data_IF_337594165581
#
_entry.id   IF_337594165581
#
_cell.length_a   1.000
_cell.length_b   1.000
_cell.length_c   1.000
_cell.angle_alpha   90.00
_cell.angle_beta   90.00
_cell.angle_gamma   90.00
#
_symmetry.space_group_name_H-M   'P 1'
#
loop_
_entity.id
_entity.type
_entity.pdbx_description
1 polymer ?
#
# COMPACT_ATOMS: atom_id res chain seq x y z
N UNK A 1 -7.80 20.26 5.23
CA UNK A 1 -8.91 19.23 4.90
C UNK A 1 -7.42 18.16 4.56
N UNK A 2 -7.64 16.95 6.01
CA UNK A 2 -7.11 16.00 6.22
C UNK A 2 -7.09 15.15 5.15
N UNK A 3 -6.48 13.92 4.69
CA UNK A 3 -6.55 12.72 4.12
C UNK A 3 -7.68 11.90 4.63
N UNK A 4 -8.21 11.93 5.71
CA UNK A 4 -9.15 11.19 6.45
C UNK A 4 -10.35 11.59 6.58
N UNK A 5 -10.44 12.94 6.35
CA UNK A 5 -11.70 13.70 5.77
C UNK A 5 -11.95 13.16 4.47
N UNK A 6 -11.20 13.21 3.29
CA UNK A 6 -11.48 12.91 2.29
C UNK A 6 -11.90 11.63 2.03
N UNK A 7 -11.23 10.42 3.04
CA UNK A 7 -11.49 8.93 2.39
C UNK A 7 -13.48 9.15 3.25
N UNK A 8 -12.82 9.54 4.13
CA UNK A 8 -14.47 9.65 4.69
C UNK A 8 -15.49 10.06 3.86
N UNK A 9 -15.55 11.27 3.11
CA UNK A 9 -16.20 11.76 2.08
C UNK A 9 -16.33 10.56 1.10
N UNK A 10 -15.65 9.94 0.63
CA UNK A 10 -15.97 9.16 0.20
C UNK A 10 -16.54 7.61 0.15
N UNK A 11 -16.96 7.65 2.01
CA UNK A 11 -17.48 6.42 2.12
C UNK A 11 -16.25 5.43 2.66
N UNK A 12 -14.78 5.65 2.54
CA UNK A 12 -14.20 5.08 3.04
C UNK A 12 -13.52 5.01 4.87
N UNK A 13 -13.56 4.21 5.43
CA UNK A 13 -13.29 4.49 6.99
C UNK A 13 -12.39 3.97 7.31
N UNK A 14 -11.26 4.77 7.35
CA UNK A 14 -9.92 4.24 8.15
C UNK A 14 -10.21 3.42 9.67
N UNK A 15 -9.71 1.70 10.12
CA UNK A 15 -9.92 1.16 10.99
C UNK A 15 -8.82 1.40 11.79
N UNK A 16 -7.54 1.71 11.06
CA UNK A 16 -6.60 1.51 11.86
C UNK A 16 -5.15 1.55 10.87
N UNK A 17 -3.73 2.03 11.38
CA UNK A 17 -2.93 1.91 10.46
C UNK A 17 -2.17 0.32 10.69
N UNK A 18 -1.96 -0.22 9.94
CA UNK A 18 -1.37 -1.66 9.21
C UNK A 18 -0.21 -1.60 10.32
N UNK A 19 0.44 -2.39 10.63
CA UNK A 19 1.07 -2.81 11.56
C UNK A 19 2.76 -3.00 10.09
N UNK A 20 3.76 -2.73 10.71
CA UNK A 20 5.34 -2.93 10.35
C UNK A 20 5.29 -3.77 9.98
N UNK A 21 5.26 -5.13 10.13
CA UNK A 21 5.48 -6.64 9.55
C UNK A 21 4.75 -6.82 8.59
N UNK A 22 3.21 -6.68 8.63
CA UNK A 22 2.54 -7.30 7.58
C UNK A 22 2.43 -5.78 6.72
N UNK A 23 3.21 -5.14 7.15
CA UNK A 23 3.25 -3.74 5.73
C UNK A 23 4.61 -4.00 4.81
N UNK A 24 5.95 -4.44 5.66
CA UNK A 24 6.99 -5.05 4.86
C UNK A 24 6.41 -6.41 4.20
N UNK A 25 6.24 -7.45 4.82
CA UNK A 25 5.73 -8.43 3.82
C UNK A 25 4.50 -7.74 2.76
N UNK A 26 4.12 -6.94 2.56
CA UNK A 26 3.23 -6.56 1.66
C UNK A 26 4.44 -6.35 0.57
N UNK A 27 5.52 -4.66 0.77
CA UNK A 27 6.46 -4.31 0.27
C UNK A 27 7.74 -5.21 -0.43
N UNK A 28 7.72 -6.23 0.18
CA UNK A 28 8.50 -7.20 -0.53
C UNK A 28 7.58 -8.32 -1.85
N UNK A 29 6.72 -8.11 -1.25
CA UNK A 29 5.83 -9.17 -2.37
C UNK A 29 5.73 -8.58 -3.82
N UNK A 30 5.44 -6.68 -3.63
CA UNK A 30 5.10 -5.94 -4.53
C UNK A 30 6.54 -5.35 -5.44
N UNK A 31 7.47 -5.37 -4.58
CA UNK A 31 8.65 -5.15 -5.22
C UNK A 31 9.51 -5.92 -5.72
N UNK A 32 9.05 -7.87 -5.24
CA UNK A 32 10.04 -9.12 -5.97
C UNK A 32 9.13 -8.91 -7.18
N UNK A 33 7.54 -8.71 -7.19
CA UNK A 33 6.52 -8.76 -8.61
C UNK A 33 6.97 -8.02 -9.27
N UNK A 34 7.69 -6.61 -9.18
CA UNK A 34 8.01 -5.44 -10.08
C UNK A 34 9.12 -6.08 -10.87
N UNK A 35 10.20 -6.31 -9.98
CA UNK A 35 11.48 -6.90 -10.83
C UNK A 35 11.33 -8.18 -11.29
N UNK A 36 10.41 -8.81 -10.63
CA UNK A 36 10.94 -10.32 -11.63
C UNK A 36 9.69 -9.78 -12.59
N UNK A 37 8.41 -8.74 -13.16
CA UNK A 37 7.81 -8.47 -14.22
C UNK A 37 8.03 -7.81 -14.90
N UNK A 38 8.99 -6.74 -14.72
CA UNK A 38 9.69 -6.43 -15.19
C UNK A 38 11.49 -6.29 -15.39
N UNK A 39 12.24 -7.17 -16.02
CA UNK A 39 13.58 -7.89 -15.37
C UNK A 39 14.58 -6.64 -16.09
N UNK A 40 13.94 -6.21 -17.11
CA UNK A 40 14.96 -5.61 -18.38
C UNK A 40 14.73 -3.92 -17.88
N UNK A 41 14.11 -3.67 -16.95
CA UNK A 41 14.07 -2.16 -16.09
C UNK A 41 15.31 -2.05 -15.30
N UNK A 42 15.66 -2.93 -15.16
CA UNK A 42 16.50 -3.40 -13.97
C UNK A 42 16.47 -2.49 -12.79
N UNK A 43 15.05 -2.35 -12.19
CA UNK A 43 14.88 -1.99 -10.51
C UNK A 43 15.68 -2.49 -10.01
N UNK A 44 15.68 -1.36 -8.70
CA UNK A 44 16.53 -2.31 -7.63
C UNK A 44 15.47 -2.38 -6.54
N UNK A 45 15.51 -3.88 -6.50
CA UNK A 45 14.38 -4.42 -5.14
C UNK A 45 14.65 -3.80 -3.60
N UNK A 46 15.53 -3.07 -3.25
CA UNK A 46 15.89 -2.95 -2.18
C UNK A 46 15.41 -1.32 -1.90
N UNK A 47 15.42 -0.22 -3.10
CA UNK A 47 14.47 0.98 -3.24
C UNK A 47 13.72 0.62 -3.42
N UNK A 48 12.70 -0.45 -4.39
CA UNK A 48 11.36 -0.68 -4.30
C UNK A 48 10.50 -0.67 -2.89
N UNK A 49 11.44 -1.64 -1.88
CA UNK A 49 11.06 -2.35 -0.82
C UNK A 49 10.57 -1.32 0.16
N UNK A 50 12.03 -0.19 0.37
CA UNK A 50 11.49 0.84 1.58
C UNK A 50 10.86 1.99 0.64
N UNK A 51 11.06 2.27 -0.37
CA UNK A 51 9.82 2.99 -0.99
C UNK A 51 8.51 2.58 -0.69
N UNK A 52 8.00 1.49 -0.94
CA UNK A 52 6.88 0.88 -1.00
C UNK A 52 6.65 0.55 1.25
N UNK A 53 7.72 0.34 1.47
CA UNK A 53 7.57 -0.01 3.08
C UNK A 53 7.17 1.53 3.84
N UNK A 54 7.68 2.57 3.36
CA UNK A 54 7.58 3.91 4.30
C UNK A 54 5.93 4.65 3.90
N UNK A 55 5.48 3.71 2.43
CA UNK A 55 4.29 4.08 2.65
C UNK A 55 3.30 4.40 3.35
N UNK A 56 1.91 5.21 3.98
CA UNK A 56 0.76 5.22 5.18
C UNK A 56 0.25 4.25 4.67
N UNK A 57 0.21 3.04 4.92
CA UNK A 57 -1.19 1.58 5.20
C UNK A 57 -1.84 1.54 5.93
N UNK A 58 -2.92 1.31 5.75
CA UNK A 58 -4.02 1.33 6.54
C UNK A 58 -4.88 -0.02 6.24
N UNK A 59 -5.60 0.15 7.08
CA UNK A 59 -6.80 -1.08 7.29
C UNK A 59 -8.43 -0.32 7.26
N UNK A 60 -8.90 -0.37 6.06
CA UNK A 60 -10.13 0.59 5.93
C UNK A 60 -11.44 -0.14 5.27
N UNK A 61 -12.70 0.09 6.22
CA UNK A 61 -14.38 -0.10 5.59
C UNK A 61 -13.99 0.53 4.05
N UNK A 62 -13.84 -0.03 2.80
CA UNK A 62 -14.37 0.20 1.69
C UNK A 62 -16.24 0.35 1.54
N UNK A 63 -16.57 1.29 0.94
CA UNK A 63 -17.96 1.69 1.01
C UNK A 63 -18.53 0.29 0.48
N UNK A 64 -19.36 -0.36 0.22
CA UNK A 64 -20.02 -1.64 -0.66
C UNK A 64 -19.69 -1.42 -1.85
N UNK A 65 -19.19 -2.02 -2.54
CA UNK A 65 -19.24 -1.65 -3.76
C UNK A 65 -20.64 -2.70 -4.39
N UNK A 66 -21.52 -1.60 -5.02
CA UNK A 66 -22.65 -2.39 -5.75
C UNK A 66 -22.05 -3.66 -6.65
N UNK A 67 -21.44 -4.81 -6.85
CA UNK A 67 -21.21 -5.61 -7.37
C UNK A 67 -22.43 -5.58 -8.35
#
# INVERSE_FOLDING_TARGET
MGIEEELKSNGIEVIERLDLDTAGSIAEFVASGICNTFPKLRFNFHDLFDEIRDLPMYIANMPARAC
#
